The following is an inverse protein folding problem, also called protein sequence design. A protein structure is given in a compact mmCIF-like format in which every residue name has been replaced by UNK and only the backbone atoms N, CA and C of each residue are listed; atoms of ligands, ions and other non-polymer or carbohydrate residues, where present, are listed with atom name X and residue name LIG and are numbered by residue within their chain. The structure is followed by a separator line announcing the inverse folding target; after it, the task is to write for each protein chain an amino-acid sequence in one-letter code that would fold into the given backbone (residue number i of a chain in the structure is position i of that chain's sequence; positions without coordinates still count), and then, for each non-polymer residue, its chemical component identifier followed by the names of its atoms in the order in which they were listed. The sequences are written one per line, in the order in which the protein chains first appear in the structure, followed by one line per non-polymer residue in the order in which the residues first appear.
data_IF_206463461504
#
_entry.id   IF_206463461504
#
_cell.length_a   1.000
_cell.length_b   1.000
_cell.length_c   1.000
_cell.angle_alpha   90.00
_cell.angle_beta   90.00
_cell.angle_gamma   90.00
#
_symmetry.space_group_name_H-M   'P 1'
#
loop_
_entity.id
_entity.type
_entity.pdbx_description
1 polymer ?
#
# COMPACT_ATOMS: atom_id res chain seq x y z
N UNK A 1 0.24 -45.69 -49.44
CA UNK A 1 -0.33 -43.90 -49.40
C UNK A 1 -1.62 -44.60 -48.77
N UNK A 2 -1.88 -44.60 -47.68
CA UNK A 2 -3.23 -45.32 -47.19
C UNK A 2 -4.41 -43.96 -47.74
N UNK A 3 -5.23 -44.64 -48.03
CA UNK A 3 -6.03 -43.31 -49.06
C UNK A 3 -7.68 -43.16 -47.96
N UNK A 4 -6.84 -41.63 -47.57
CA UNK A 4 -8.24 -40.94 -46.75
C UNK A 4 -9.39 -41.28 -47.03
N UNK A 5 -10.19 -41.57 -46.28
CA UNK A 5 -11.61 -41.65 -46.42
C UNK A 5 -11.95 -40.19 -46.70
N UNK A 6 -13.02 -39.84 -47.62
CA UNK A 6 -13.84 -38.47 -47.47
C UNK A 6 -14.43 -38.48 -46.28
N UNK A 7 -14.83 -37.37 -45.27
CA UNK A 7 -15.69 -37.24 -44.28
C UNK A 7 -16.93 -37.58 -44.38
N UNK A 8 -17.61 -37.66 -45.30
CA UNK A 8 -18.65 -37.98 -45.41
C UNK A 8 -19.29 -39.13 -45.90
N UNK A 9 -18.49 -40.08 -45.84
CA UNK A 9 -18.43 -41.64 -46.28
C UNK A 9 -19.33 -42.20 -44.88
N UNK A 10 -20.11 -42.88 -45.24
CA UNK A 10 -21.16 -43.90 -43.92
C UNK A 10 -19.68 -44.69 -43.02
N UNK A 11 -18.79 -45.56 -43.75
CA UNK A 11 -17.64 -46.15 -42.85
C UNK A 11 -16.97 -45.00 -42.07
N UNK A 12 -16.39 -44.05 -42.74
CA UNK A 12 -15.61 -43.07 -42.16
C UNK A 12 -16.47 -42.17 -40.67
N UNK A 13 -17.79 -42.12 -41.11
CA UNK A 13 -18.76 -42.33 -39.95
C UNK A 13 -18.81 -43.20 -38.83
N UNK A 14 -19.04 -44.27 -38.78
CA UNK A 14 -18.89 -45.81 -38.22
C UNK A 14 -17.47 -45.63 -37.48
N UNK A 15 -16.42 -45.88 -38.11
CA UNK A 15 -15.30 -46.33 -37.47
C UNK A 15 -15.38 -44.74 -36.77
N UNK A 16 -15.48 -43.59 -36.69
CA UNK A 16 -14.87 -42.64 -36.16
C UNK A 16 -16.34 -42.59 -34.89
N UNK A 17 -17.10 -43.05 -34.64
CA UNK A 17 -18.06 -43.32 -33.71
C UNK A 17 -17.21 -44.32 -32.99
N UNK A 18 -16.84 -45.34 -33.31
CA UNK A 18 -15.70 -46.76 -32.50
C UNK A 18 -14.56 -45.83 -32.01
N UNK A 19 -14.25 -44.98 -32.63
CA UNK A 19 -12.33 -44.43 -32.48
C UNK A 19 -13.52 -43.13 -31.36
N UNK A 20 -14.53 -42.90 -31.49
CA UNK A 20 -14.61 -41.48 -29.85
C UNK A 20 -14.77 -42.11 -28.94
N UNK A 21 -15.29 -43.00 -28.38
CA UNK A 21 -15.33 -44.08 -26.95
C UNK A 21 -14.19 -44.55 -26.61
N UNK A 22 -12.52 -44.69 -27.57
CA UNK A 22 -11.52 -44.89 -27.42
C UNK A 22 -11.15 -43.74 -26.51
N UNK A 23 -11.26 -42.68 -27.67
CA UNK A 23 -10.72 -41.18 -27.54
C UNK A 23 -11.06 -40.69 -26.17
N UNK A 24 -12.59 -40.64 -25.99
CA UNK A 24 -12.88 -40.01 -24.26
C UNK A 24 -12.70 -40.74 -23.65
N UNK A 25 -12.37 -42.02 -23.95
CA UNK A 25 -11.58 -42.56 -22.30
C UNK A 25 -10.02 -42.50 -22.61
N UNK A 26 -9.62 -41.92 -22.98
CA UNK A 26 -8.76 -41.41 -23.20
C UNK A 26 -8.56 -40.26 -22.48
N UNK A 27 -9.19 -39.51 -23.06
CA UNK A 27 -8.91 -38.00 -22.99
C UNK A 27 -9.41 -37.51 -21.53
N UNK A 28 -10.49 -38.60 -21.23
CA UNK A 28 -10.70 -38.57 -19.32
C UNK A 28 -9.61 -38.81 -18.37
N UNK A 29 -9.22 -40.03 -19.00
CA UNK A 29 -7.75 -40.71 -18.20
C UNK A 29 -6.85 -39.89 -18.00
N UNK A 30 -6.54 -38.88 -18.78
CA UNK A 30 -5.14 -37.99 -18.78
C UNK A 30 -6.13 -36.32 -18.50
N UNK A 31 -8.06 -35.98 -18.44
CA UNK A 31 -7.85 -34.68 -17.69
C UNK A 31 -8.16 -35.09 -16.57
N UNK A 32 -8.51 -36.21 -15.67
CA UNK A 32 -8.94 -36.77 -14.97
C UNK A 32 -7.88 -36.36 -13.47
N UNK A 33 -6.48 -37.22 -13.53
CA UNK A 33 -5.71 -36.70 -12.79
C UNK A 33 -4.90 -35.46 -12.64
N UNK A 34 -5.04 -35.17 -14.29
CA UNK A 34 -4.61 -33.65 -14.22
C UNK A 34 -5.18 -32.48 -12.99
N UNK A 35 -6.73 -32.62 -13.61
CA UNK A 35 -7.65 -31.81 -12.63
C UNK A 35 -7.16 -32.00 -11.30
N UNK A 36 -7.19 -33.54 -10.57
CA UNK A 36 -7.17 -33.73 -9.54
C UNK A 36 -5.87 -33.13 -8.61
N UNK A 37 -5.00 -32.92 -9.56
CA UNK A 37 -3.37 -32.67 -8.93
C UNK A 37 -3.14 -30.91 -8.84
N UNK A 38 -3.65 -30.65 -9.83
CA UNK A 38 -3.95 -29.03 -10.44
C UNK A 38 -4.44 -28.21 -9.47
N UNK A 39 -5.69 -28.91 -8.79
CA UNK A 39 -7.02 -27.87 -8.06
C UNK A 39 -6.25 -27.82 -6.34
N UNK A 40 -5.44 -28.79 -6.09
CA UNK A 40 -5.40 -29.04 -4.70
C UNK A 40 -3.95 -27.94 -4.98
N UNK A 41 -3.30 -28.16 -5.72
CA UNK A 41 -1.72 -27.27 -5.99
C UNK A 41 -1.90 -25.94 -6.28
N UNK A 42 -2.94 -25.49 -7.28
CA UNK A 42 -3.49 -24.09 -7.55
C UNK A 42 -3.93 -23.33 -6.12
N UNK A 43 -4.69 -24.58 -5.32
CA UNK A 43 -5.58 -23.53 -3.80
C UNK A 43 -4.30 -23.26 -3.39
N UNK A 44 -3.00 -24.59 -3.24
CA UNK A 44 -2.16 -23.89 -2.24
C UNK A 44 -1.26 -22.82 -2.98
N UNK A 45 -1.16 -22.44 -3.87
CA UNK A 45 -0.66 -21.45 -4.73
C UNK A 45 -0.98 -20.22 -4.01
N UNK A 46 -2.76 -19.78 -4.74
CA UNK A 46 -3.05 -19.26 -4.49
C UNK A 46 -3.29 -18.43 -3.10
N UNK A 47 -3.29 -19.46 -2.21
CA UNK A 47 -2.93 -18.99 -0.57
C UNK A 47 -1.97 -18.89 0.04
N UNK A 48 -1.08 -19.60 -0.51
CA UNK A 48 0.29 -19.45 -0.04
C UNK A 48 1.01 -17.86 -0.68
N UNK A 49 0.36 -17.25 -2.12
CA UNK A 49 0.90 -15.85 -2.72
C UNK A 49 0.08 -15.05 -1.48
N UNK A 50 -1.02 -15.04 -1.20
CA UNK A 50 -1.30 -14.24 -0.18
C UNK A 50 -0.50 -14.04 1.17
N UNK A 51 -0.01 -15.16 1.61
CA UNK A 51 0.40 -14.96 3.15
C UNK A 51 2.28 -14.85 2.49
N UNK A 52 2.53 -15.12 1.59
CA UNK A 52 4.17 -14.73 1.38
C UNK A 52 4.08 -12.73 0.08
N UNK A 53 3.30 -12.59 0.25
CA UNK A 53 3.41 -11.23 -0.62
C UNK A 53 4.14 -10.63 0.50
N UNK A 54 5.49 -10.06 0.62
CA UNK A 54 6.37 -9.11 1.37
C UNK A 54 5.87 -7.88 1.69
N UNK A 55 4.83 -7.32 0.90
CA UNK A 55 3.86 -6.22 1.08
C UNK A 55 2.65 -6.29 2.17
N UNK A 56 2.19 -7.88 2.46
CA UNK A 56 1.94 -8.42 4.20
C UNK A 56 2.51 -8.53 5.02
N UNK A 57 4.33 -8.66 4.94
CA UNK A 57 5.25 -9.27 6.14
C UNK A 57 5.33 -8.00 6.83
N UNK A 58 5.39 -8.25 7.82
CA UNK A 58 6.25 -7.73 9.36
C UNK A 58 7.21 -6.95 9.20
N UNK A 59 7.72 -5.79 9.26
CA UNK A 59 9.19 -5.29 8.95
C UNK A 59 9.68 -5.75 10.13
N UNK A 60 11.07 -6.17 9.21
CA UNK A 60 12.26 -6.82 10.34
C UNK A 60 12.56 -6.40 11.63
N UNK A 61 13.08 -6.67 12.59
CA UNK A 61 13.57 -5.73 13.60
C UNK A 61 14.68 -4.90 13.31
N UNK A 62 14.95 -3.90 13.90
CA UNK A 62 16.13 -3.03 13.27
C UNK A 62 15.33 -1.88 12.58
N UNK A 63 14.07 -1.91 11.84
CA UNK A 63 13.49 -1.46 10.82
C UNK A 63 13.53 0.12 11.15
N UNK A 64 12.95 1.17 10.41
CA UNK A 64 12.72 2.78 10.57
C UNK A 64 11.67 2.33 10.20
N UNK A 65 10.95 3.80 11.38
CA UNK A 65 9.47 3.61 11.07
C UNK A 65 9.23 5.44 10.77
N UNK A 66 8.46 5.84 9.73
CA UNK A 66 8.21 7.29 9.90
C UNK A 66 6.61 7.06 10.43
N UNK A 67 6.11 7.75 11.63
CA UNK A 67 5.14 7.84 12.95
C UNK A 67 4.75 9.27 11.71
N UNK A 68 3.47 9.05 11.76
CA UNK A 68 2.57 10.62 10.97
C UNK A 68 1.87 10.90 11.99
N UNK A 69 1.18 11.85 12.52
CA UNK A 69 0.06 12.41 12.96
C UNK A 69 -0.31 13.34 12.03
N UNK A 70 -1.71 13.16 11.84
CA UNK A 70 -2.79 14.22 11.13
C UNK A 70 -3.35 14.94 12.77
N UNK A 71 -3.39 16.59 12.58
CA UNK A 71 -3.18 17.06 13.73
C UNK A 71 -4.24 18.52 12.84
N UNK A 72 -5.27 18.70 13.65
CA UNK A 72 -5.80 19.53 13.48
C UNK A 72 -5.23 20.83 13.30
N UNK A 73 -5.38 21.72 12.23
CA UNK A 73 -5.14 22.60 12.31
C UNK A 73 -5.39 24.03 13.03
N UNK A 74 -6.37 23.95 13.87
CA UNK A 74 -6.42 24.66 14.70
C UNK A 74 -6.53 24.57 15.92
N UNK A 75 -5.71 23.46 16.32
CA UNK A 75 -5.13 22.96 17.52
C UNK A 75 -3.53 23.95 17.66
N UNK A 76 -3.61 24.76 18.94
CA UNK A 76 -2.79 25.48 19.35
C UNK A 76 -1.75 24.45 20.77
N UNK A 77 -1.59 23.65 20.83
CA UNK A 77 -1.08 22.53 22.13
C UNK A 77 0.02 21.81 21.29
N UNK A 78 1.39 21.42 22.17
CA UNK A 78 2.44 20.75 21.73
C UNK A 78 1.75 19.40 21.66
N UNK A 79 2.39 18.47 20.82
CA UNK A 79 1.97 17.45 20.48
C UNK A 79 3.17 16.48 20.66
N UNK A 80 2.66 15.61 21.53
CA UNK A 80 3.72 14.45 22.33
C UNK A 80 3.59 12.82 21.51
N UNK A 81 4.53 12.73 20.65
CA UNK A 81 4.58 11.12 20.68
C UNK A 81 5.79 10.70 22.22
N UNK A 82 5.04 9.38 22.51
CA UNK A 82 4.60 8.68 23.55
C UNK A 82 5.57 6.99 23.19
N UNK A 83 6.67 7.03 23.20
CA UNK A 83 7.42 5.78 22.87
C UNK A 83 7.63 4.66 23.80
N UNK A 84 7.32 3.57 24.04
CA UNK A 84 8.15 2.28 24.58
C UNK A 84 9.49 2.52 24.80
N UNK A 85 10.15 2.55 26.16
CA UNK A 85 11.70 2.87 26.18
C UNK A 85 12.36 1.77 25.14
N UNK A 86 12.06 0.78 24.54
CA UNK A 86 12.35 -0.01 23.93
C UNK A 86 12.72 0.23 22.09
N UNK A 87 11.74 1.41 22.03
CA UNK A 87 12.28 2.06 21.12
C UNK A 87 12.76 3.33 20.86
N UNK A 88 13.66 3.29 19.74
CA UNK A 88 14.75 4.48 19.63
C UNK A 88 13.66 5.56 19.07
N UNK A 89 13.56 6.76 19.28
CA UNK A 89 13.34 7.76 18.74
C UNK A 89 14.75 8.50 18.53
N UNK A 90 14.72 8.94 16.51
CA UNK A 90 15.70 9.47 15.55
C UNK A 90 15.86 10.60 16.53
N UNK A 91 17.26 11.04 16.81
CA UNK A 91 17.66 12.17 17.11
C UNK A 91 16.99 13.43 16.76
N UNK A 92 17.46 13.65 15.33
CA UNK A 92 16.36 14.68 14.65
C UNK A 92 15.29 15.33 14.93
N UNK A 93 14.44 14.20 15.29
CA UNK A 93 12.89 14.29 15.33
C UNK A 93 12.72 14.75 16.72
N UNK A 94 12.50 16.05 17.94
CA UNK A 94 12.12 15.88 18.92
C UNK A 94 10.67 15.20 18.97
N UNK A 95 10.80 14.52 20.37
CA UNK A 95 9.70 13.69 20.62
C UNK A 95 8.45 14.73 21.12
N UNK A 96 8.29 16.21 21.53
CA UNK A 96 7.32 17.10 21.29
C UNK A 96 7.47 17.74 20.15
N UNK A 97 6.63 18.34 19.19
CA UNK A 97 6.65 19.18 18.10
C UNK A 97 5.24 20.02 18.35
N UNK A 98 5.22 21.23 18.17
CA UNK A 98 4.53 22.04 17.85
C UNK A 98 3.81 22.69 16.74
N UNK A 99 2.44 22.51 16.73
CA UNK A 99 2.17 22.98 14.92
C UNK A 99 1.83 24.17 14.62
N UNK A 100 1.93 24.56 13.41
CA UNK A 100 2.31 25.93 13.07
C UNK A 100 0.96 26.66 13.05
N UNK A 101 -0.02 27.79 13.85
CA UNK A 101 -0.75 28.37 13.39
C UNK A 101 -1.10 28.80 12.20
N UNK A 102 -1.40 28.44 11.46
CA UNK A 102 -2.39 29.50 9.80
C UNK A 102 -3.46 30.55 10.13
N UNK A 103 -4.75 30.14 10.93
CA UNK A 103 -5.31 31.05 11.49
C UNK A 103 -4.80 32.59 11.69
N UNK A 104 -4.24 32.76 12.70
CA UNK A 104 -4.05 34.02 13.51
C UNK A 104 -2.59 35.07 12.70
N UNK A 105 -2.13 34.10 11.55
CA UNK A 105 -1.51 34.80 10.53
C UNK A 105 -2.60 34.87 9.32
N UNK A 106 -2.66 34.64 9.38
CA UNK A 106 -3.65 35.03 8.16
C UNK A 106 -4.66 36.36 8.55
N UNK A 107 -4.92 36.24 9.63
CA UNK A 107 -5.77 36.94 10.14
C UNK A 107 -5.45 38.53 9.80
N UNK A 108 -3.71 38.18 10.66
CA UNK A 108 -2.74 38.96 10.83
C UNK A 108 -2.88 40.50 9.60
N UNK A 109 -2.61 39.21 8.30
CA UNK A 109 -2.22 39.54 6.89
C UNK A 109 -3.60 40.69 6.71
N UNK A 110 -5.38 39.76 7.05
CA UNK A 110 -6.56 40.30 6.41
C UNK A 110 -6.30 42.00 7.50
N UNK A 111 -5.92 41.69 8.75
CA UNK A 111 -6.51 42.91 9.34
C UNK A 111 -5.14 44.00 9.15
N UNK A 112 -4.07 43.93 8.70
CA UNK A 112 -2.78 44.73 7.96
C UNK A 112 -3.35 44.78 6.81
N UNK A 113 -4.17 44.31 5.76
CA UNK A 113 -4.76 44.85 4.79
C UNK A 113 -5.71 45.59 4.84
N UNK A 114 -7.01 45.41 5.79
CA UNK A 114 -7.90 46.67 5.79
C UNK A 114 -7.12 47.93 6.35
N UNK A 115 -6.29 48.10 7.53
CA UNK A 115 -5.65 49.31 7.66
C UNK A 115 -5.17 49.92 6.24
N UNK A 116 -4.17 49.29 5.37
CA UNK A 116 -3.93 49.86 4.25
C UNK A 116 -5.44 50.63 3.36
N UNK A 117 -5.87 49.77 3.69
CA UNK A 117 -7.07 49.87 2.56
C UNK A 117 -7.68 51.66 2.75
N UNK A 118 -7.84 51.90 4.22
CA UNK A 118 -7.56 53.10 4.57
C UNK A 118 -7.03 54.30 3.83
N UNK A 119 -5.84 54.12 4.37
CA UNK A 119 -4.79 54.71 3.60
C UNK A 119 -4.70 55.11 2.34
N UNK A 120 -5.05 53.69 1.47
CA UNK A 120 -5.27 53.92 -0.23
C UNK A 120 -6.51 54.68 -0.88
N UNK A 121 -7.35 55.11 0.12
CA UNK A 121 -8.80 56.09 -0.06
C UNK A 121 -8.36 57.20 -0.23
N UNK A 122 -6.80 58.01 0.01
CA UNK A 122 -5.99 59.18 -0.02
C UNK A 122 -5.74 59.04 -1.27
N UNK A 123 -5.03 58.23 -1.92
CA UNK A 123 -4.27 58.03 -3.47
C UNK A 123 -5.29 58.32 -4.29
N UNK A 124 -4.69 58.73 -5.47
CA UNK A 124 -5.65 59.12 -7.33
C UNK A 124 -6.61 58.07 -7.44
N UNK A 125 -7.82 58.80 -7.68
CA UNK A 125 -8.83 58.61 -8.28
C UNK A 125 -8.74 56.58 -9.52
N UNK A 126 -7.78 57.23 -10.41
CA UNK A 126 -6.95 56.08 -11.59
C UNK A 126 -6.29 54.79 -11.00
N UNK A 127 -5.56 55.30 -9.93
CA UNK A 127 -4.96 53.89 -9.51
C UNK A 127 -5.99 53.14 -8.46
N UNK A 128 -7.17 53.07 -7.77
CA UNK A 128 -7.85 52.60 -7.41
C UNK A 128 -9.41 51.69 -8.13
N UNK A 129 -9.54 52.61 -9.28
CA UNK A 129 -10.19 51.35 -10.00
C UNK A 129 -10.01 50.19 -10.66
N UNK A 130 -8.65 50.05 -11.12
CA UNK A 130 -8.67 49.02 -11.57
C UNK A 130 -7.90 47.73 -11.10
N UNK A 131 -7.50 48.08 -9.60
CA UNK A 131 -6.90 47.00 -8.30
C UNK A 131 -7.98 46.94 -7.61
N UNK A 132 -9.18 47.32 -7.64
CA UNK A 132 -10.00 47.46 -6.19
C UNK A 132 -10.90 45.80 -6.40
N UNK A 133 -11.41 46.18 -7.33
CA UNK A 133 -12.65 45.18 -7.94
C UNK A 133 -12.43 43.83 -7.71
N UNK A 134 -11.12 43.25 -8.52
CA UNK A 134 -10.57 42.43 -8.31
C UNK A 134 -9.96 41.77 -6.67
N UNK A 135 -9.62 42.51 -6.54
CA UNK A 135 -8.43 42.85 -5.08
C UNK A 135 -10.23 42.34 -3.65
N UNK A 136 -10.72 43.44 -4.25
CA UNK A 136 -11.79 43.01 -3.52
C UNK A 136 -12.40 41.59 -3.08
N UNK A 137 -12.89 40.58 -4.19
CA UNK A 137 -13.20 39.60 -4.29
C UNK A 137 -12.14 38.70 -4.04
N UNK A 138 -10.71 38.44 -3.99
CA UNK A 138 -9.79 38.07 -3.22
C UNK A 138 -9.63 37.95 -1.79
N UNK A 139 -10.42 39.33 -1.12
CA UNK A 139 -10.08 39.13 0.42
C UNK A 139 -11.21 38.68 0.60
N UNK A 140 -12.41 39.27 0.26
CA UNK A 140 -13.65 38.49 0.80
C UNK A 140 -13.70 36.69 0.19
N UNK A 141 -12.96 36.30 -0.95
CA UNK A 141 -12.72 34.69 -0.68
C UNK A 141 -12.06 34.23 0.60
N UNK A 142 -11.13 35.20 1.16
CA UNK A 142 -9.84 35.08 2.11
C UNK A 142 -10.61 35.02 3.44
N UNK A 143 -11.47 36.07 3.76
CA UNK A 143 -12.59 36.29 4.83
C UNK A 143 -13.22 34.99 4.58
N UNK A 144 -14.45 34.41 3.67
CA UNK A 144 -14.66 33.53 3.62
C UNK A 144 -13.65 31.74 4.11
N UNK A 145 -12.77 31.97 3.44
CA UNK A 145 -12.08 30.87 3.62
C UNK A 145 -11.43 30.47 5.19
N UNK A 146 -11.14 31.70 5.89
CA UNK A 146 -11.08 32.37 7.18
C UNK A 146 -12.12 31.96 7.97
N UNK A 147 -13.44 32.47 7.66
CA UNK A 147 -14.53 32.25 8.73
C UNK A 147 -15.09 30.50 8.59
N UNK A 148 -15.08 30.13 7.12
CA UNK A 148 -16.16 28.94 6.87
C UNK A 148 -15.03 27.82 6.26
N UNK A 149 -13.83 28.37 5.94
CA UNK A 149 -12.82 27.24 5.55
C UNK A 149 -12.37 26.16 6.47
N UNK A 150 -12.62 25.09 6.06
CA UNK A 150 -11.35 24.09 6.62
C UNK A 150 -10.14 24.37 5.73
N UNK A 151 -8.94 24.31 7.18
CA UNK A 151 -7.53 24.84 6.95
C UNK A 151 -7.39 23.07 6.75
N UNK A 152 -6.51 22.98 5.78
CA UNK A 152 -5.60 21.76 5.35
C UNK A 152 -5.71 21.34 6.39
N UNK A 153 -5.33 19.65 6.40
CA UNK A 153 -4.73 19.06 7.51
C UNK A 153 -3.05 19.32 7.55
N UNK A 154 -2.70 19.48 8.85
CA UNK A 154 -0.93 19.64 9.26
C UNK A 154 -0.43 17.92 9.86
N UNK A 155 0.29 17.56 8.81
CA UNK A 155 1.03 16.17 9.15
C UNK A 155 2.20 16.94 10.45
N UNK A 156 2.50 16.13 11.59
CA UNK A 156 3.64 16.00 12.56
C UNK A 156 4.11 14.16 11.90
N UNK A 157 5.80 14.58 11.43
CA UNK A 157 6.55 13.43 11.27
C UNK A 157 7.49 13.35 12.68
N UNK A 158 7.40 12.06 12.62
CA UNK A 158 9.05 11.22 13.99
C UNK A 158 9.16 10.00 12.97
N UNK A 159 10.45 9.69 13.66
CA UNK A 159 11.05 8.53 12.63
C UNK A 159 11.57 8.33 14.50
N UNK A 160 11.28 6.72 14.01
CA UNK A 160 11.56 5.34 15.21
C UNK A 160 12.34 4.56 14.49
N UNK A 161 13.15 3.69 14.83
CA UNK A 161 13.58 2.51 15.04
C UNK A 161 13.40 1.55 16.06
N UNK A 162 12.92 0.42 15.13
CA UNK A 162 12.30 -0.80 16.35
C UNK A 162 14.00 -1.26 16.51
N UNK A 163 13.73 -1.72 17.87
CA UNK A 163 15.05 -2.67 18.55
C UNK A 163 15.04 -3.63 17.87
N UNK A 164 15.93 -4.60 18.10
CA UNK A 164 16.06 -6.40 17.27
C UNK A 164 15.47 -7.44 17.80
N UNK A 165 14.30 -7.26 18.39
CA UNK A 165 13.74 -8.07 19.13
C UNK A 165 12.23 -8.27 18.09
N UNK A 166 11.76 -9.24 17.85
CA UNK A 166 10.13 -9.17 17.00
C UNK A 166 9.28 -9.01 18.52
N UNK A 167 8.27 -8.14 18.01
CA UNK A 167 6.85 -8.25 19.05
C UNK A 167 6.07 -6.97 18.85
N UNK A 168 4.85 -6.56 19.28
CA UNK A 168 3.92 -5.55 19.24
C UNK A 168 4.49 -4.57 20.18
N UNK A 169 4.39 -3.52 19.50
CA UNK A 169 5.01 -1.95 19.82
C UNK A 169 3.79 -1.25 19.96
N UNK A 170 3.68 -1.10 21.31
CA UNK A 170 2.43 -0.05 21.22
C UNK A 170 2.89 1.66 21.42
N UNK A 171 3.09 2.23 20.27
CA UNK A 171 3.15 3.90 20.13
C UNK A 171 1.67 4.67 20.58
N UNK A 172 1.78 6.01 21.12
CA UNK A 172 0.55 6.92 21.35
C UNK A 172 0.54 8.03 20.98
N UNK A 173 0.47 8.87 20.51
CA UNK A 173 0.13 10.13 20.59
C UNK A 173 -0.48 11.02 21.02
N UNK A 174 0.02 11.88 21.97
CA UNK A 174 -0.62 12.55 23.32
C UNK A 174 -1.00 13.78 22.61
N UNK A 175 -2.02 15.07 23.06
CA UNK A 175 -2.03 16.00 23.10
C UNK A 175 -1.85 17.23 24.98
N UNK A 176 -1.08 18.00 25.25
CA UNK A 176 -1.46 18.18 26.58
C UNK A 176 -2.27 18.53 27.08
N UNK A 177 -3.39 18.80 26.35
CA UNK A 177 -5.13 18.73 26.94
C UNK A 177 -5.94 17.62 26.82
N UNK A 178 -5.07 16.14 26.78
CA UNK A 178 -5.82 14.98 26.04
C UNK A 178 -5.28 13.78 27.04
N UNK A 179 -6.16 13.37 27.69
CA UNK A 179 -5.95 11.92 28.82
C UNK A 179 -5.80 10.53 27.58
N UNK A 180 -6.58 10.70 26.85
CA UNK A 180 -6.70 9.53 25.93
C UNK A 180 -5.75 9.19 24.99
N UNK A 181 -5.22 9.88 24.21
CA UNK A 181 -4.17 10.01 23.40
C UNK A 181 -4.37 8.90 22.86
N UNK A 182 -4.04 9.10 20.97
CA UNK A 182 -4.20 8.36 19.85
C UNK A 182 -2.87 6.97 20.37
N UNK A 183 -3.63 6.10 20.15
CA UNK A 183 -2.90 4.67 20.36
C UNK A 183 -2.62 3.80 18.60
N UNK A 184 -1.42 3.34 18.11
CA UNK A 184 -1.32 2.89 17.02
C UNK A 184 -0.34 1.60 17.33
N UNK A 185 -0.68 0.68 17.43
CA UNK A 185 0.38 -0.98 17.38
C UNK A 185 1.26 -0.97 16.34
N UNK A 186 2.44 -1.13 16.14
CA UNK A 186 3.85 -2.15 15.26
C UNK A 186 3.79 -2.86 15.27
N UNK A 187 3.51 -3.52 14.34
CA UNK A 187 3.86 -5.08 14.67
C UNK A 187 5.33 -5.04 13.89
N UNK A 188 5.94 -5.95 14.54
CA UNK A 188 7.38 -5.89 14.10
C UNK A 188 8.42 -7.03 13.93
N UNK A 189 8.81 -7.74 13.13
CA UNK A 189 9.33 -9.37 13.18
C UNK A 189 8.45 -10.62 12.99
N UNK A 190 8.23 -11.51 12.45
CA UNK A 190 7.71 -12.71 12.08
C UNK A 190 7.15 -14.03 13.11
N UNK A 191 7.29 -13.01 14.80
CA UNK A 191 7.44 -14.05 15.62
C UNK A 191 5.82 -13.26 16.24
N UNK A 192 5.12 -12.21 15.38
CA UNK A 192 3.98 -11.84 15.64
C UNK A 192 3.07 -11.44 14.31
N UNK A 193 1.48 -12.07 14.85
CA UNK A 193 0.79 -11.80 12.93
C UNK A 193 1.25 -10.69 12.61
N UNK A 194 0.94 -11.15 11.17
CA UNK A 194 0.78 -9.46 10.51
C UNK A 194 -0.54 -8.62 10.54
N UNK A 195 -0.61 -7.44 10.86
CA UNK A 195 -1.35 -6.73 11.19
C UNK A 195 -2.23 -5.81 9.29
N UNK A 196 -3.33 -5.30 9.41
CA UNK A 196 -3.34 -5.16 8.19
C UNK A 196 -2.97 -3.84 7.95
N UNK A 197 -2.78 -3.41 6.75
CA UNK A 197 -2.32 -1.86 6.63
C UNK A 197 -3.29 -1.36 5.59
N UNK A 198 -3.82 0.02 5.77
CA UNK A 198 -4.21 0.42 4.88
C UNK A 198 -3.49 1.35 4.15
N UNK A 199 -3.98 1.60 2.44
CA UNK A 199 -3.40 2.21 1.72
C UNK A 199 -4.18 3.84 1.90
N UNK A 200 -3.16 4.04 2.27
CA UNK A 200 -3.21 5.98 2.83
C UNK A 200 -2.86 7.01 1.43
N UNK A 201 -3.67 7.71 0.79
CA UNK A 201 -3.02 8.55 -0.30
C UNK A 201 -2.91 9.79 0.33
N UNK A 202 -1.67 9.99 0.28
CA UNK A 202 -1.05 11.00 0.69
C UNK A 202 -1.21 12.04 -0.23
N UNK A 203 -1.07 13.54 -0.48
CA UNK A 203 -0.80 14.57 -1.08
C UNK A 203 0.41 14.68 -1.71
N UNK A 204 1.13 14.11 -2.56
CA UNK A 204 2.43 14.45 -3.49
C UNK A 204 2.62 15.80 -3.72
N UNK A 205 3.84 16.39 -4.20
CA UNK A 205 4.24 17.05 -4.94
C UNK A 205 3.26 17.19 -6.36
N UNK A 206 3.09 18.43 -6.84
CA UNK A 206 2.43 18.79 -7.97
C UNK A 206 1.29 18.13 -8.12
N UNK A 207 0.45 18.06 -7.06
CA UNK A 207 -1.05 17.00 -6.84
C UNK A 207 -1.23 15.90 -7.20
N UNK A 208 0.17 15.21 -7.12
CA UNK A 208 0.22 13.76 -7.73
C UNK A 208 0.15 12.85 -6.31
N UNK A 209 -1.01 12.03 -6.12
CA UNK A 209 -1.53 11.14 -4.89
C UNK A 209 -0.19 9.90 -4.80
N UNK A 210 0.55 10.18 -3.69
CA UNK A 210 1.13 9.09 -3.29
C UNK A 210 0.60 7.75 -2.53
N UNK A 211 0.09 6.91 -2.48
CA UNK A 211 0.01 5.23 -2.33
C UNK A 211 0.52 5.00 -1.27
N UNK A 212 0.71 5.00 0.03
CA UNK A 212 1.92 4.23 0.71
C UNK A 212 0.92 3.26 1.62
N UNK A 213 1.36 2.04 1.97
CA UNK A 213 0.66 1.12 3.18
C UNK A 213 1.28 1.47 4.56
N UNK A 214 0.51 1.49 5.44
CA UNK A 214 0.48 2.23 6.73
C UNK A 214 -0.52 1.46 7.80
N UNK A 215 0.31 1.40 9.07
CA UNK A 215 -0.70 0.52 9.97
C UNK A 215 -0.71 2.13 10.21
N UNK A 216 -2.55 2.36 10.84
CA UNK A 216 -3.58 3.40 10.98
C UNK A 216 -4.33 3.30 11.99
N UNK A 217 -4.17 4.47 12.76
CA UNK A 217 -5.86 4.20 13.82
C UNK A 217 -6.09 5.65 13.58
N UNK A 218 -7.47 5.60 13.74
CA UNK A 218 -8.13 6.90 13.49
C UNK A 218 -9.26 7.78 14.92
N UNK A 219 -8.83 8.57 15.27
CA UNK A 219 -10.26 9.35 16.47
C UNK A 219 -11.23 8.78 15.92
N UNK A 220 -11.64 8.35 17.36
CA UNK A 220 -13.67 8.05 17.03
C UNK A 220 -14.41 9.77 17.24
N UNK A 221 -13.78 10.13 17.73
CA UNK A 221 -13.83 12.05 17.88
C UNK A 221 -13.71 13.18 16.96
N UNK A 222 -14.46 13.39 15.56
CA UNK A 222 -14.10 14.00 14.97
C UNK A 222 -13.29 15.36 15.44
N UNK A 223 -13.67 16.26 16.46
CA UNK A 223 -13.13 16.89 17.17
C UNK A 223 -12.03 16.72 18.45
N UNK A 224 -11.50 15.42 17.89
CA UNK A 224 -10.05 15.42 18.45
C UNK A 224 -9.28 16.43 18.18
N UNK A 225 -7.86 16.78 18.68
CA UNK A 225 -6.82 17.36 18.43
C UNK A 225 -6.31 16.65 17.33
N UNK A 226 -5.84 15.43 17.24
CA UNK A 226 -5.40 14.32 16.82
C UNK A 226 -6.55 13.11 16.37
N UNK A 227 -6.44 13.59 14.71
CA UNK A 227 -7.44 13.16 13.84
C UNK A 227 -7.21 11.32 13.66
N UNK A 228 -5.99 11.33 13.35
CA UNK A 228 -5.17 10.40 12.66
C UNK A 228 -3.65 9.92 12.99
N UNK A 229 -3.37 8.68 13.40
CA UNK A 229 -2.11 8.60 13.12
C UNK A 229 -1.88 7.12 12.32
N UNK A 230 -1.11 7.06 11.89
CA UNK A 230 0.09 6.49 10.86
C UNK A 230 1.35 6.35 10.98
N UNK A 231 1.80 5.16 11.28
CA UNK A 231 3.39 4.43 10.65
C UNK A 231 3.43 3.84 9.30
N UNK A 232 3.90 4.09 8.60
CA UNK A 232 5.24 3.82 7.41
C UNK A 232 6.05 3.39 7.75
N UNK A 233 6.58 1.72 7.00
CA UNK A 233 7.77 1.63 7.33
C UNK A 233 8.66 2.45 6.30
N UNK A 234 10.11 3.06 6.39
CA UNK A 234 11.17 3.85 5.57
C UNK A 234 11.51 2.29 4.76
N UNK A 235 10.89 2.03 3.98
CA UNK A 235 12.03 0.62 3.85
C UNK A 235 12.72 1.25 2.84
N UNK A 236 14.53 0.77 2.82
CA UNK A 236 15.34 0.69 1.98
C UNK A 236 14.10 -0.18 1.04
N UNK A 237 14.06 -0.19 -0.29
CA UNK A 237 13.39 -0.92 -1.01
C UNK A 237 13.82 -2.72 -0.74
N UNK A 238 12.66 -3.37 -0.31
CA UNK A 238 13.13 -4.23 0.50
C UNK A 238 13.86 -5.31 -0.76
N UNK A 239 15.32 -6.04 -0.40
CA UNK A 239 15.69 -6.81 -1.50
C UNK A 239 14.67 -7.98 -1.70
N UNK A 240 14.40 -7.71 -2.52
CA UNK A 240 13.00 -8.86 -3.48
C UNK A 240 13.26 -10.11 -2.92
N UNK A 241 12.80 -10.47 -1.69
CA UNK A 241 13.45 -11.51 -0.81
C UNK A 241 12.38 -12.66 -2.29
N UNK A 242 13.38 -13.96 -1.85
CA UNK A 242 13.27 -14.88 -3.21
C UNK A 242 11.95 -15.80 -2.84
N UNK A 243 10.83 -16.10 -3.97
CA UNK A 243 10.06 -16.50 -3.79
C UNK A 243 10.17 -17.99 -3.14
N UNK A 244 11.41 -18.70 -3.19
CA UNK A 244 11.78 -19.79 -2.43
C UNK A 244 13.36 -19.82 -2.81
N UNK A 245 13.86 -20.24 -1.49
CA UNK A 245 15.09 -19.91 -1.65
C UNK A 245 16.03 -21.05 -2.57
N UNK A 246 15.60 -22.15 -2.87
CA UNK A 246 16.26 -22.77 -3.42
C UNK A 246 16.47 -22.63 -5.26
N UNK A 247 15.07 -21.49 -5.26
CA UNK A 247 14.92 -21.16 -6.91
C UNK A 247 15.18 -19.81 -6.74
N UNK A 248 15.83 -19.12 -5.76
CA UNK A 248 16.21 -17.71 -6.06
C UNK A 248 17.24 -17.29 -7.18
N UNK A 249 17.97 -18.51 -7.26
CA UNK A 249 18.84 -18.10 -8.64
C UNK A 249 18.30 -18.24 -9.88
N UNK A 250 17.05 -18.36 -10.10
CA UNK A 250 16.13 -18.11 -11.12
C UNK A 250 15.56 -16.47 -11.49
N UNK A 251 15.69 -16.14 -10.45
CA UNK A 251 15.10 -14.82 -10.31
C UNK A 251 15.83 -13.72 -10.81
N UNK A 252 15.21 -12.41 -11.55
CA UNK A 252 15.85 -11.35 -12.19
C UNK A 252 16.79 -10.77 -11.30
N UNK A 253 18.13 -10.32 -11.67
CA UNK A 253 18.19 -9.68 -10.43
C UNK A 253 17.71 -8.25 -10.78
N UNK A 254 17.81 -7.35 -9.00
CA UNK A 254 17.08 -6.53 -8.93
C UNK A 254 17.27 -5.42 -9.84
N UNK A 255 16.35 -4.71 -10.17
CA UNK A 255 16.05 -3.53 -11.41
C UNK A 255 16.11 -3.57 -12.83
N UNK A 256 15.86 -5.24 -12.96
CA UNK A 256 15.86 -5.78 -14.68
C UNK A 256 14.12 -5.34 -14.39
N UNK A 257 14.36 -4.57 -15.95
CA UNK A 257 12.81 -4.12 -16.14
C UNK A 257 11.68 -5.62 -16.05
N UNK A 258 10.64 -6.10 -16.17
CA UNK A 258 10.21 -6.47 -16.98
C UNK A 258 10.24 -7.45 -17.93
N UNK A 259 10.85 -8.37 -17.98
CA UNK A 259 10.23 -8.96 -19.84
C UNK A 259 9.57 -10.26 -19.22
N UNK A 260 9.49 -10.91 -20.58
CA UNK A 260 8.05 -11.78 -20.85
C UNK A 260 8.93 -13.43 -20.31
N UNK A 261 10.03 -13.05 -20.57
CA UNK A 261 11.17 -14.51 -19.93
C UNK A 261 11.16 -14.52 -18.69
N UNK A 262 10.96 -13.41 -18.03
CA UNK A 262 10.75 -13.73 -16.50
C UNK A 262 9.50 -14.10 -15.45
N UNK A 263 8.42 -13.99 -16.38
CA UNK A 263 7.53 -14.42 -16.12
C UNK A 263 7.42 -16.09 -16.90
N UNK A 264 7.86 -16.90 -17.30
CA UNK A 264 7.75 -17.82 -17.94
C UNK A 264 9.14 -17.93 -16.87
N UNK A 265 10.22 -17.90 -16.83
CA UNK A 265 10.99 -18.88 -15.48
C UNK A 265 10.92 -18.55 -14.26
N UNK A 266 9.73 -17.99 -13.98
CA UNK A 266 9.43 -17.40 -12.41
C UNK A 266 9.59 -19.09 -11.51
N UNK A 267 10.29 -18.69 -10.90
CA UNK A 267 10.25 -20.13 -9.91
C UNK A 267 9.12 -20.60 -9.93
N UNK A 268 8.11 -20.51 -9.27
CA UNK A 268 6.88 -21.15 -9.31
C UNK A 268 6.47 -22.28 -10.84
N UNK A 269 6.88 -21.40 -11.43
CA UNK A 269 6.61 -22.37 -12.77
C UNK A 269 7.40 -23.56 -12.97
N UNK A 270 8.65 -23.20 -12.69
CA UNK A 270 9.46 -24.24 -12.69
C UNK A 270 9.45 -24.99 -11.84
N UNK A 271 9.23 -24.86 -10.03
CA UNK A 271 8.60 -25.74 -8.96
C UNK A 271 7.54 -26.44 -9.60
N UNK A 272 6.03 -25.92 -10.72
CA UNK A 272 5.23 -26.68 -11.02
C UNK A 272 5.84 -27.39 -11.86
N UNK A 273 6.97 -27.62 -12.63
CA UNK A 273 7.06 -28.28 -14.51
C UNK A 273 7.81 -29.46 -13.15
N UNK A 274 8.63 -29.24 -12.31
CA UNK A 274 9.51 -30.52 -11.74
C UNK A 274 8.41 -31.12 -11.07
N UNK A 275 7.69 -30.49 -10.33
CA UNK A 275 6.67 -31.53 -9.70
C UNK A 275 5.85 -32.39 -10.83
N UNK A 276 5.18 -31.39 -11.62
CA UNK A 276 4.31 -32.28 -12.52
C UNK A 276 4.81 -32.88 -13.53
N UNK A 277 5.87 -32.88 -14.33
CA UNK A 277 6.45 -33.54 -15.25
C UNK A 277 6.62 -35.24 -14.47
N UNK A 278 7.36 -35.74 -13.37
CA UNK A 278 7.21 -36.80 -12.94
C UNK A 278 6.32 -37.56 -12.97
N UNK A 279 5.61 -36.60 -11.78
CA UNK A 279 4.02 -37.27 -11.87
C UNK A 279 3.20 -37.71 -13.24
N UNK A 280 2.81 -37.01 -13.99
CA UNK A 280 2.66 -37.21 -14.94
C UNK A 280 2.43 -38.31 -15.87
N UNK A 281 4.40 -38.31 -15.61
CA UNK A 281 5.01 -39.93 -16.70
C UNK A 281 4.70 -41.48 -15.74
N UNK A 282 4.64 -40.81 -13.90
CA UNK A 282 3.98 -42.04 -13.24
C UNK A 282 3.06 -42.23 -13.44
N UNK A 283 1.47 -41.51 -13.47
CA UNK A 283 0.66 -41.74 -13.75
C UNK A 283 0.15 -42.16 -15.50
N UNK A 284 1.06 -41.50 -16.05
CA UNK A 284 0.70 -42.20 -17.80
C UNK A 284 1.24 -43.85 -17.52
N UNK A 285 2.14 -44.12 -16.40
CA UNK A 285 3.00 -45.43 -16.91
C UNK A 285 1.74 -45.95 -15.72
N UNK A 286 1.31 -45.89 -14.90
CA UNK A 286 0.01 -46.49 -14.34
C UNK A 286 -0.94 -46.75 -14.46
N UNK A 287 -1.52 -46.30 -15.53
CA UNK A 287 -2.41 -45.79 -16.66
C UNK A 287 -2.32 -46.95 -18.19
N UNK A 288 -0.55 -47.66 -17.77
CA UNK A 288 -0.36 -48.14 -19.32
C UNK A 288 -1.01 -47.60 -20.54
N UNK A 289 -1.32 -46.26 -20.61
CA UNK A 289 -1.48 -45.27 -21.48
C UNK A 289 -0.07 -45.15 -22.48
N UNK A 290 0.02 -45.70 -23.88
CA UNK A 290 1.20 -45.56 -24.90
C UNK A 290 1.16 -43.82 -25.42
#
# INVERSE_FOLDING_TARGET
RLHRLPRDHSQYRALSELCTQVRNRLSRAGIVPLSILLGPLILSFLWCASRLDPANRNPAPGSSFIVTAEVDPDFAGAVRLVIPPQLQLDAQYPSVQKITLYRPVLQRFLNAWHQRQHEISTRSFFEQIQLSAVWQRYMDELEHFIKHGQLPPQYLHWRIISPLRSCLWMIQVRTDNDTGGLKLTLPVGDTVPPCERELISLPGPRGKSRQISAWMSKADNPRSPVRAIWAAVQQKPVARQPFWGPLAWLEPPPGTPPRWYHAIFAPWIVLYLLVYLPLFFITRAILRIP
#
